data_IF_614009860849
#
_entry.id   IF_614009860849
#
_cell.length_a   1.000
_cell.length_b   1.000
_cell.length_c   1.000
_cell.angle_alpha   90.00
_cell.angle_beta   90.00
_cell.angle_gamma   90.00
#
_symmetry.space_group_name_H-M   'P 1'
#
loop_
_entity.id
_entity.type
_entity.pdbx_description
1 polymer ?
#
# COMPACT_ATOMS: atom_id res chain seq x y z
N UNK A 1 -17.00 -7.68 -11.16
CA UNK A 1 -16.28 -6.83 -12.40
C UNK A 1 -15.61 -5.15 -12.03
N UNK A 2 -16.71 -4.49 -12.63
CA UNK A 2 -16.83 -2.81 -11.98
C UNK A 2 -15.92 -2.84 -11.23
N UNK A 3 -15.20 -3.14 -9.71
CA UNK A 3 -14.08 -2.75 -8.83
C UNK A 3 -12.68 -3.26 -9.53
N UNK A 4 -12.70 -4.57 -10.01
CA UNK A 4 -11.41 -4.87 -10.83
C UNK A 4 -10.82 -3.98 -12.33
N UNK A 5 -11.95 -3.21 -13.11
CA UNK A 5 -11.39 -2.46 -13.80
C UNK A 5 -11.58 -0.92 -13.17
N UNK A 6 -11.90 -0.54 -11.84
CA UNK A 6 -11.67 0.57 -11.37
C UNK A 6 -10.10 0.55 -10.56
N UNK A 7 -9.77 -0.80 -9.93
CA UNK A 7 -8.44 -0.73 -9.35
C UNK A 7 -7.05 -0.47 -10.62
N UNK A 8 -8.12 -1.37 -11.77
CA UNK A 8 -7.12 -1.41 -12.96
C UNK A 8 -6.42 -0.04 -13.46
N UNK A 9 -7.98 1.08 -13.52
CA UNK A 9 -8.22 1.95 -14.33
C UNK A 9 -6.86 2.72 -13.01
N UNK A 10 -6.79 3.28 -11.79
CA UNK A 10 -6.78 3.65 -10.57
C UNK A 10 -5.03 3.63 -10.66
N UNK A 11 -4.67 2.54 -10.81
CA UNK A 11 -3.06 1.73 -11.02
C UNK A 11 -2.34 2.40 -12.50
N UNK A 12 -3.07 1.99 -13.42
CA UNK A 12 -3.20 2.60 -14.69
C UNK A 12 -2.48 4.02 -14.96
N UNK A 13 -3.80 4.62 -14.32
CA UNK A 13 -3.80 6.24 -14.43
C UNK A 13 -2.50 6.77 -13.32
N UNK A 14 -2.11 6.50 -12.61
CA UNK A 14 -0.25 6.48 -11.61
C UNK A 14 0.41 5.72 -11.96
N UNK A 15 0.69 4.99 -12.73
CA UNK A 15 1.80 4.30 -13.42
C UNK A 15 2.12 5.85 -14.70
N UNK A 16 1.23 5.81 -15.65
CA UNK A 16 0.77 6.60 -16.67
C UNK A 16 1.31 8.01 -16.51
N UNK A 17 0.96 8.91 -15.22
CA UNK A 17 1.31 9.75 -14.55
C UNK A 17 2.83 9.70 -14.46
N UNK A 18 4.04 8.87 -14.80
CA UNK A 18 4.98 8.63 -13.99
C UNK A 18 5.45 8.95 -12.02
N UNK A 19 4.55 8.43 -11.91
CA UNK A 19 4.26 9.18 -10.50
C UNK A 19 4.96 7.89 -9.60
N UNK A 20 5.28 7.38 -8.75
CA UNK A 20 6.12 5.75 -8.04
C UNK A 20 4.58 5.65 -7.34
N UNK A 21 3.55 4.85 -8.21
CA UNK A 21 2.33 4.13 -7.66
C UNK A 21 2.50 3.50 -6.67
N UNK A 22 3.78 3.40 -6.57
CA UNK A 22 3.97 2.11 -5.05
C UNK A 22 3.46 2.71 -3.82
N UNK A 23 3.76 4.77 -4.01
CA UNK A 23 3.29 5.37 -3.26
C UNK A 23 1.62 5.47 -2.88
N UNK A 24 1.25 5.56 -3.45
CA UNK A 24 -0.20 4.93 -3.13
C UNK A 24 -0.63 4.05 -2.51
N UNK A 25 0.16 2.91 -2.08
CA UNK A 25 -0.27 1.82 -1.22
C UNK A 25 -0.12 2.53 0.05
N UNK A 26 0.72 3.81 0.63
CA UNK A 26 1.44 4.47 1.67
C UNK A 26 0.11 4.27 2.81
N UNK A 27 -0.70 5.35 2.33
CA UNK A 27 -1.99 5.23 3.25
C UNK A 27 -2.89 3.88 3.74
N UNK A 28 -2.72 3.09 2.89
CA UNK A 28 -3.52 1.80 3.12
C UNK A 28 -2.70 0.98 3.81
N UNK A 29 -1.16 0.87 3.78
CA UNK A 29 -0.16 0.15 4.54
C UNK A 29 -0.21 0.91 6.02
N UNK A 30 -0.23 2.04 6.54
CA UNK A 30 -0.12 2.93 7.52
C UNK A 30 -1.41 2.22 8.36
N UNK A 31 -2.83 2.30 7.57
CA UNK A 31 -3.99 2.00 8.85
C UNK A 31 -3.87 0.90 8.85
N UNK A 32 -3.73 0.04 7.90
CA UNK A 32 -3.23 -1.46 8.32
C UNK A 32 -2.49 -2.13 9.33
N UNK A 33 -1.68 -0.79 9.41
CA UNK A 33 -0.53 -1.62 11.19
C UNK A 33 -1.55 -1.86 11.95
N UNK A 34 -1.41 -2.95 12.85
CA UNK A 34 -1.82 -3.17 13.86
C UNK A 34 -1.49 -2.31 15.24
N UNK A 35 -2.42 -1.96 16.02
CA UNK A 35 -2.24 -1.04 16.67
C UNK A 35 -1.51 -1.61 18.21
N UNK A 36 -0.80 -2.57 18.12
CA UNK A 36 -0.01 -2.52 19.22
C UNK A 36 1.34 -3.41 18.77
N UNK A 37 2.21 -3.17 19.70
CA UNK A 37 3.96 -3.47 19.33
C UNK A 37 3.74 -5.14 19.50
N UNK A 38 3.54 -5.49 17.90
CA UNK A 38 4.24 -6.75 17.50
C UNK A 38 4.71 -6.53 16.29
N UNK A 39 5.88 -7.24 15.85
CA UNK A 39 6.64 -7.47 14.56
C UNK A 39 5.56 -7.74 13.64
N UNK A 40 5.93 -6.48 12.70
CA UNK A 40 4.73 -6.38 11.74
C UNK A 40 6.21 -6.95 10.55
N UNK A 41 5.25 -7.94 9.90
CA UNK A 41 5.79 -7.92 8.58
C UNK A 41 4.88 -7.66 7.40
N UNK A 42 5.68 -7.87 6.03
CA UNK A 42 4.52 -7.15 4.98
C UNK A 42 3.53 -8.22 5.09
N UNK A 43 3.65 -9.63 5.09
CA UNK A 43 3.08 -10.26 4.96
C UNK A 43 1.66 -10.48 5.85
N UNK A 44 1.35 -9.87 6.65
CA UNK A 44 0.61 -9.26 7.78
C UNK A 44 -0.14 -8.21 7.43
N UNK A 45 0.78 -7.02 6.83
CA UNK A 45 0.11 -5.64 6.04
C UNK A 45 -0.86 -5.92 5.07
N UNK A 46 -0.17 -7.35 4.15
CA UNK A 46 -0.81 -7.67 3.23
C UNK A 46 -2.44 -7.51 2.87
N UNK A 47 -1.98 -8.63 4.24
CA UNK A 47 -3.34 -9.56 4.88
C UNK A 47 -4.51 -8.51 5.11
N UNK A 48 -4.02 -7.42 6.17
CA UNK A 48 -4.95 -6.34 6.77
C UNK A 48 -5.60 -6.04 6.20
N UNK A 49 -4.85 -5.60 4.57
CA UNK A 49 -5.10 -4.51 3.76
C UNK A 49 -6.06 -5.13 2.60
N UNK A 50 -6.27 -6.30 2.79
CA UNK A 50 -7.01 -6.83 2.39
C UNK A 50 -8.32 -7.35 3.14
N UNK A 51 -8.36 -7.36 4.25
CA UNK A 51 -9.12 -7.57 4.60
C UNK A 51 -10.25 -6.44 5.31
N UNK A 52 -9.28 -5.12 5.27
CA UNK A 52 -9.72 -3.89 5.82
C UNK A 52 -10.32 -3.35 4.66
N UNK A 53 -9.40 -3.10 3.61
CA UNK A 53 -9.84 -2.38 2.58
C UNK A 53 -10.22 -3.36 1.11
N UNK A 54 -10.15 -4.75 0.99
CA UNK A 54 -10.22 -5.54 -0.41
C UNK A 54 -9.49 -4.83 -1.23
N UNK A 55 -8.10 -4.27 -0.85
CA UNK A 55 -7.18 -4.11 -1.41
C UNK A 55 -6.10 -5.26 -1.09
N UNK A 56 -5.36 -6.29 -2.42
CA UNK A 56 -4.27 -6.81 -2.66
C UNK A 56 -3.15 -6.14 -3.24
N UNK A 57 -2.55 -6.03 -2.15
CA UNK A 57 -0.98 -5.32 -2.34
C UNK A 57 -0.15 -6.26 -2.53
N UNK A 58 0.25 -6.16 -3.78
CA UNK A 58 1.96 -7.28 -3.68
C UNK A 58 2.84 -6.76 -3.29
N UNK A 59 3.46 -8.04 -2.64
CA UNK A 59 4.96 -8.42 -1.04
C UNK A 59 5.82 -6.91 -1.47
N UNK A 60 6.12 -7.55 -2.97
CA UNK A 60 7.57 -6.61 -2.80
C UNK A 60 7.02 -4.76 -3.03
N UNK A 61 5.63 -4.68 -3.36
CA UNK A 61 5.51 -3.02 -3.03
C UNK A 61 5.83 -2.71 -2.01
N UNK A 62 4.95 -3.64 -0.66
CA UNK A 62 4.59 -3.43 0.50
C UNK A 62 6.38 -3.47 1.10
N UNK A 63 7.23 -4.40 0.57
CA UNK A 63 8.25 -4.32 1.01
C UNK A 63 8.87 -2.72 0.36
N UNK A 64 8.79 -2.16 -0.44
CA UNK A 64 9.31 -0.96 -1.16
C UNK A 64 8.64 0.05 -0.04
N UNK A 65 7.50 0.18 -0.01
CA UNK A 65 6.91 0.68 0.49
C UNK A 65 6.91 0.60 1.75
N UNK A 66 7.81 -0.26 2.88
CA UNK A 66 8.13 -0.31 4.26
C UNK A 66 9.60 0.20 4.44
N UNK A 67 10.63 0.13 3.69
CA UNK A 67 11.77 -0.22 3.66
C UNK A 67 12.16 1.29 2.66
N UNK A 68 11.49 2.39 2.45
CA UNK A 68 11.38 3.87 2.50
C UNK A 68 11.61 4.40 3.41
N UNK A 69 12.99 4.25 3.99
CA UNK A 69 13.05 5.82 4.95
C UNK A 69 11.78 6.91 5.12
N UNK A 70 11.57 7.14 6.14
CA UNK A 70 10.45 8.12 6.78
C UNK A 70 11.29 9.44 6.20
N UNK A 71 11.35 10.23 5.03
CA UNK A 71 12.09 11.37 4.32
C UNK A 71 10.75 12.36 4.60
N UNK A 72 9.87 12.00 5.88
CA UNK A 72 8.79 13.18 6.05
C UNK A 72 9.76 14.12 7.57
N UNK A 73 10.88 14.23 7.51
CA UNK A 73 11.05 15.09 7.90
C UNK A 73 10.32 16.85 7.25
N UNK A 74 9.71 17.34 7.57
CA UNK A 74 9.16 18.98 7.41
C UNK A 74 8.32 18.73 7.27
N UNK A 75 6.90 18.60 8.34
CA UNK A 75 5.33 19.23 8.13
C UNK A 75 5.86 19.61 9.83
#
# INVERSE_FOLDING_TARGET
MKRLTYTYALVKSLYDQGKDYIDSFWPFAIKAFPSRDRFVDSAVIQKASKEKFGLEIPLGNLVSVLSKPLLYKEL
#
